data_IF_996158934983
#
_entry.id   IF_996158934983
#
_cell.length_a   1.000
_cell.length_b   1.000
_cell.length_c   1.000
_cell.angle_alpha   90.00
_cell.angle_beta   90.00
_cell.angle_gamma   90.00
#
_symmetry.space_group_name_H-M   'P 1'
#
loop_
_entity.id
_entity.type
_entity.pdbx_description
1 polymer ?
#
# COMPACT_ATOMS: atom_id res chain seq x y z
N UNK A 1 17.16 10.52 28.55
CA UNK A 1 15.85 9.72 28.91
C UNK A 1 14.41 10.70 28.26
N UNK A 2 14.11 10.58 27.18
CA UNK A 2 12.53 10.97 26.42
C UNK A 2 12.39 12.40 27.08
N UNK A 3 12.06 13.33 27.10
CA UNK A 3 11.06 14.82 27.75
C UNK A 3 9.45 14.57 26.90
N UNK A 4 8.88 14.78 27.51
CA UNK A 4 7.33 14.66 27.50
C UNK A 4 6.56 15.85 27.63
N UNK A 5 6.27 16.88 27.03
CA UNK A 5 5.75 18.13 27.60
C UNK A 5 4.53 18.52 26.52
N UNK A 6 3.64 18.26 27.63
CA UNK A 6 2.46 19.46 27.14
C UNK A 6 2.48 21.00 27.11
N UNK A 7 2.18 21.50 26.69
CA UNK A 7 2.09 23.28 26.44
C UNK A 7 0.60 23.30 25.97
N UNK A 8 -0.04 23.42 27.47
CA UNK A 8 -1.24 24.57 27.53
C UNK A 8 -0.77 26.04 27.03
N UNK A 9 -2.31 26.24 25.52
CA UNK A 9 -2.14 27.40 25.46
C UNK A 9 -3.75 27.96 25.88
N UNK A 10 -3.89 29.20 25.91
CA UNK A 10 -5.63 30.11 25.63
C UNK A 10 -4.78 30.80 24.85
N UNK A 11 -5.69 31.45 23.98
CA UNK A 11 -5.72 32.47 22.77
C UNK A 11 -6.70 33.35 23.07
N UNK A 12 -6.34 34.77 22.87
CA UNK A 12 -7.38 35.69 22.85
C UNK A 12 -8.60 35.29 21.92
N UNK A 13 -9.65 35.07 22.30
CA UNK A 13 -10.55 34.42 21.57
C UNK A 13 -10.96 35.51 20.20
N UNK A 14 -11.11 35.25 18.87
CA UNK A 14 -10.98 35.83 17.47
C UNK A 14 -9.55 35.60 16.89
N UNK A 15 -8.50 35.18 17.52
CA UNK A 15 -7.23 34.72 17.11
C UNK A 15 -6.93 33.60 16.92
N UNK A 16 -7.54 32.75 17.43
CA UNK A 16 -7.50 31.45 17.04
C UNK A 16 -6.99 30.79 15.42
N UNK A 17 -7.38 31.08 14.60
CA UNK A 17 -6.87 30.98 13.50
C UNK A 17 -5.69 31.53 13.02
N UNK A 18 -4.92 32.92 13.67
CA UNK A 18 -3.86 33.49 13.14
C UNK A 18 -3.05 32.59 14.11
N UNK A 19 -3.24 32.21 15.44
CA UNK A 19 -2.01 31.49 16.28
C UNK A 19 -1.67 30.38 15.76
N UNK A 20 -3.36 29.09 15.10
CA UNK A 20 -2.81 28.01 14.66
C UNK A 20 -1.88 28.29 12.90
N UNK A 21 -1.82 29.00 12.30
CA UNK A 21 -1.38 29.54 11.10
C UNK A 21 0.19 29.57 11.58
N UNK A 22 0.38 30.33 12.72
CA UNK A 22 1.75 30.68 13.27
C UNK A 22 2.69 29.53 14.10
N UNK A 23 1.52 28.81 14.53
CA UNK A 23 1.71 27.53 15.26
C UNK A 23 2.15 26.65 14.00
N UNK A 24 2.19 26.52 12.78
CA UNK A 24 1.58 25.87 11.52
C UNK A 24 3.44 26.25 11.25
N UNK A 25 4.10 27.05 11.42
CA UNK A 25 5.41 27.14 10.73
C UNK A 25 6.30 26.52 12.18
N UNK A 26 6.24 26.97 13.10
CA UNK A 26 7.15 26.07 14.41
C UNK A 26 6.90 24.91 13.83
N UNK A 27 5.52 23.93 13.93
CA UNK A 27 5.49 22.36 13.81
C UNK A 27 6.02 21.89 12.84
N UNK A 28 5.89 22.89 11.61
CA UNK A 28 6.57 21.73 10.49
C UNK A 28 8.36 22.12 10.61
N UNK A 29 8.98 22.76 11.21
CA UNK A 29 10.48 23.42 11.45
C UNK A 29 10.82 22.02 12.97
N UNK A 30 10.19 22.37 13.84
CA UNK A 30 10.41 21.56 15.15
C UNK A 30 10.68 20.28 14.36
N UNK A 31 9.45 19.80 13.81
CA UNK A 31 10.02 18.09 12.93
C UNK A 31 11.42 17.86 12.22
N UNK A 32 11.64 18.90 11.63
CA UNK A 32 12.59 18.60 11.24
C UNK A 32 14.01 18.37 11.92
N UNK A 33 13.61 18.73 13.08
CA UNK A 33 14.83 18.70 14.44
C UNK A 33 15.06 17.07 14.43
N UNK A 34 16.66 16.85 14.47
CA UNK A 34 17.02 15.51 14.56
C UNK A 34 16.42 14.87 16.17
N UNK A 35 16.42 15.96 17.26
CA UNK A 35 15.84 15.57 18.40
C UNK A 35 14.90 15.21 18.79
N UNK A 36 13.74 15.77 17.80
CA UNK A 36 12.27 16.12 17.87
C UNK A 36 12.20 14.63 17.48
N UNK A 37 11.07 13.93 18.26
CA UNK A 37 10.24 12.45 17.98
C UNK A 37 8.76 12.91 18.04
N UNK A 38 8.40 14.03 18.14
CA UNK A 38 6.95 14.31 18.06
C UNK A 38 7.02 15.86 18.43
N UNK A 39 6.10 16.56 17.07
CA UNK A 39 5.68 17.77 17.65
C UNK A 39 4.13 17.84 17.24
N UNK A 40 2.90 18.27 17.77
CA UNK A 40 1.15 18.37 17.43
C UNK A 40 0.88 19.59 17.82
N UNK A 41 0.05 20.06 17.06
CA UNK A 41 -0.44 21.09 17.73
C UNK A 41 -2.42 21.07 17.66
N UNK A 42 -2.88 21.01 18.81
CA UNK A 42 -4.12 20.09 19.50
C UNK A 42 -4.96 21.43 19.28
N UNK A 43 -6.24 21.45 19.23
CA UNK A 43 -6.99 22.49 19.47
C UNK A 43 -8.24 21.88 20.06
N UNK A 44 -8.55 22.32 21.34
CA UNK A 44 -9.96 21.69 22.00
C UNK A 44 -10.92 22.07 20.95
N UNK A 45 -11.85 20.45 20.91
CA UNK A 45 -13.52 20.81 20.76
C UNK A 45 -14.56 21.50 21.46
N UNK A 46 -14.23 21.69 22.56
CA UNK A 46 -14.87 22.39 23.47
C UNK A 46 -14.94 23.44 23.86
N UNK A 47 -13.50 24.46 23.89
CA UNK A 47 -13.24 25.44 23.34
C UNK A 47 -12.11 26.18 22.45
N UNK A 48 -12.51 26.91 21.45
CA UNK A 48 -11.61 26.81 20.36
C UNK A 48 -10.34 27.96 20.43
N UNK A 49 -10.37 28.62 21.68
CA UNK A 49 -9.55 29.28 22.38
C UNK A 49 -8.32 28.76 22.73
N UNK A 50 -8.49 27.36 23.33
CA UNK A 50 -7.80 26.02 24.04
C UNK A 50 -6.90 25.48 22.88
N UNK A 51 -5.55 26.05 22.83
CA UNK A 51 -4.67 24.79 22.47
C UNK A 51 -3.80 23.71 23.18
N UNK A 52 -3.27 22.31 22.77
CA UNK A 52 -2.16 21.88 23.49
C UNK A 52 -1.38 21.24 22.72
N UNK A 53 -0.25 21.72 22.79
CA UNK A 53 0.82 21.68 22.26
C UNK A 53 1.81 20.45 22.92
N UNK A 54 1.93 19.45 22.24
CA UNK A 54 2.54 18.14 22.45
C UNK A 54 3.98 17.41 21.90
N UNK A 55 4.58 18.27 22.87
CA UNK A 55 6.48 18.24 22.17
C UNK A 55 6.79 17.11 23.13
N UNK A 56 7.50 16.10 22.19
CA UNK A 56 8.24 14.77 22.38
C UNK A 56 9.84 15.00 21.94
N UNK A 57 10.55 15.34 23.17
CA UNK A 57 12.33 14.45 22.85
C UNK A 57 12.98 14.29 23.19
N UNK A 58 13.82 13.66 22.68
CA UNK A 58 14.86 12.03 22.64
C UNK A 58 15.64 12.47 24.20
N UNK A 59 15.91 14.00 24.27
CA UNK A 59 16.40 14.28 25.42
C UNK A 59 15.94 15.16 26.25
N UNK A 60 16.66 15.88 27.55
CA UNK A 60 16.10 17.06 27.64
C UNK A 60 16.98 17.90 27.10
N UNK A 61 18.19 17.79 26.85
CA UNK A 61 18.83 18.41 25.89
C UNK A 61 18.63 19.20 24.41
N UNK A 62 17.83 18.25 23.81
CA UNK A 62 17.20 18.14 22.62
C UNK A 62 16.00 19.58 22.56
N UNK A 63 15.70 19.91 23.99
CA UNK A 63 14.33 20.37 24.37
C UNK A 63 15.31 22.17 24.42
N UNK A 64 16.43 21.80 25.19
CA UNK A 64 16.86 23.11 25.63
C UNK A 64 17.48 23.44 23.45
N UNK A 65 18.24 22.69 22.78
CA UNK A 65 18.59 23.24 21.64
C UNK A 65 17.61 23.62 20.99
N UNK A 66 16.12 22.97 20.92
CA UNK A 66 14.68 23.50 20.39
C UNK A 66 14.27 24.77 20.57
N UNK A 67 14.93 25.15 22.11
CA UNK A 67 14.33 26.58 22.29
C UNK A 67 15.34 27.72 22.37
N UNK A 68 16.61 27.29 21.18
CA UNK A 68 17.26 28.51 20.69
C UNK A 68 17.20 28.06 19.22
N UNK A 69 16.21 28.02 18.70
CA UNK A 69 16.34 27.76 17.00
C UNK A 69 15.60 28.91 17.07
N UNK A 70 16.01 29.34 15.84
CA UNK A 70 14.73 30.38 14.85
C UNK A 70 13.96 30.39 14.70
N UNK A 71 13.02 29.46 14.57
CA UNK A 71 11.80 29.38 14.42
C UNK A 71 11.17 29.41 15.67
N UNK A 72 11.68 28.51 16.71
CA UNK A 72 10.86 28.64 18.20
C UNK A 72 11.17 30.29 18.51
N UNK A 73 12.02 30.81 18.39
CA UNK A 73 12.24 32.48 18.67
C UNK A 73 10.86 33.27 17.92
N UNK A 74 10.68 33.32 16.74
CA UNK A 74 9.57 34.01 15.75
C UNK A 74 8.37 33.71 16.09
N UNK A 75 8.45 32.14 16.77
CA UNK A 75 6.87 31.51 17.22
C UNK A 75 6.57 32.27 18.56
N UNK A 76 7.69 32.20 19.52
CA UNK A 76 7.91 32.87 20.93
C UNK A 76 7.16 34.33 21.00
N UNK A 77 7.82 34.68 19.69
CA UNK A 77 7.62 36.69 19.68
C UNK A 77 6.23 36.54 19.11
N UNK A 78 6.00 36.48 18.28
CA UNK A 78 5.02 36.17 16.97
C UNK A 78 3.43 36.01 17.75
N UNK A 79 3.58 34.94 18.68
CA UNK A 79 2.20 34.89 19.66
C UNK A 79 1.98 35.46 20.61
N UNK A 80 3.20 35.97 21.60
CA UNK A 80 3.20 36.82 22.87
C UNK A 80 1.90 37.27 23.15
N UNK A 81 0.82 38.36 22.17
CA UNK A 81 0.20 39.10 22.06
C UNK A 81 -0.86 38.64 21.72
N UNK A 82 -0.99 37.24 21.56
CA UNK A 82 -2.16 36.28 21.43
C UNK A 82 -2.68 35.29 22.53
N UNK A 83 -1.83 35.57 23.68
CA UNK A 83 -1.98 34.86 24.84
C UNK A 83 -3.08 35.39 25.80
N UNK A 84 -4.11 34.46 26.13
CA UNK A 84 -5.20 35.03 26.94
C UNK A 84 -4.42 35.01 28.88
N UNK A 85 -3.62 33.95 28.85
CA UNK A 85 -2.95 33.42 29.87
C UNK A 85 -1.98 33.17 29.75
N UNK A 86 -0.78 33.52 30.41
CA UNK A 86 0.28 32.56 30.35
C UNK A 86 0.64 31.30 29.68
N UNK A 87 1.07 30.99 28.92
CA UNK A 87 1.35 29.22 28.99
C UNK A 87 2.18 28.68 29.12
N UNK A 88 1.49 27.33 29.56
CA UNK A 88 1.74 26.28 31.07
C UNK A 88 2.36 24.88 30.14
N UNK A 89 3.60 24.72 30.52
CA UNK A 89 4.21 23.79 30.05
C UNK A 89 4.34 22.38 31.28
N UNK A 90 3.68 20.96 31.16
CA UNK A 90 3.55 20.14 31.90
C UNK A 90 4.15 18.59 31.75
N UNK A 91 5.19 18.75 32.43
CA UNK A 91 6.32 17.75 31.83
C UNK A 91 5.59 16.11 32.34
N UNK A 92 5.49 15.75 31.75
CA UNK A 92 4.49 14.04 31.69
C UNK A 92 5.74 12.67 31.56
N UNK A 93 5.18 11.95 32.21
CA UNK A 93 5.68 10.48 32.22
C UNK A 93 4.97 9.85 31.08
N UNK A 94 5.86 9.36 30.39
CA UNK A 94 5.35 8.24 29.29
C UNK A 94 5.22 7.09 29.80
N UNK A 95 4.13 6.12 29.81
CA UNK A 95 3.80 5.00 30.50
C UNK A 95 3.74 4.21 29.06
N UNK A 96 3.12 4.30 28.01
CA UNK A 96 3.53 3.77 26.26
C UNK A 96 3.42 5.09 25.40
N UNK A 97 3.29 4.88 24.51
CA UNK A 97 4.44 3.28 24.26
C UNK A 97 5.36 3.20 24.97
N UNK A 98 5.60 1.77 25.26
CA UNK A 98 6.99 1.34 26.25
C UNK A 98 8.30 1.35 25.33
N UNK A 99 8.21 1.84 23.67
CA UNK A 99 9.55 2.03 22.97
C UNK A 99 9.31 3.46 22.65
N UNK A 100 10.24 4.18 22.73
CA UNK A 100 9.76 5.93 22.08
C UNK A 100 10.22 6.16 20.56
N UNK A 101 10.75 4.93 19.94
CA UNK A 101 10.70 4.63 18.43
C UNK A 101 9.24 4.45 17.83
N UNK A 102 7.87 4.36 18.71
CA UNK A 102 6.74 3.86 18.16
C UNK A 102 6.01 5.72 18.07
N UNK A 103 6.60 6.59 19.15
CA UNK A 103 5.91 8.18 18.20
C UNK A 103 5.88 8.19 17.27
N UNK A 104 7.28 8.15 16.50
CA UNK A 104 7.33 8.59 14.96
C UNK A 104 6.25 8.00 13.78
N UNK A 105 5.32 7.21 14.31
CA UNK A 105 4.66 6.57 13.13
C UNK A 105 2.60 6.87 13.64
N UNK A 106 2.73 7.85 14.95
CA UNK A 106 1.43 7.62 15.30
C UNK A 106 0.56 8.48 14.30
N UNK A 107 0.86 9.21 13.88
CA UNK A 107 0.06 10.30 13.01
C UNK A 107 0.88 10.70 11.55
N UNK A 108 2.29 10.48 10.87
CA UNK A 108 2.91 10.32 9.54
C UNK A 108 1.79 10.09 8.75
N UNK A 109 0.69 10.48 8.29
CA UNK A 109 0.02 10.40 6.95
C UNK A 109 0.44 11.63 6.16
N UNK A 110 1.73 12.03 5.56
CA UNK A 110 1.95 12.26 4.60
C UNK A 110 1.36 12.38 3.54
N UNK A 111 0.70 12.99 2.41
CA UNK A 111 0.06 12.57 1.49
C UNK A 111 1.10 12.72 0.46
N UNK A 112 1.07 11.67 0.11
CA UNK A 112 1.97 11.29 -1.46
C UNK A 112 1.63 12.21 -2.45
N UNK A 113 2.60 13.15 -2.36
CA UNK A 113 3.19 14.27 -3.21
C UNK A 113 3.69 13.54 -4.74
N UNK A 114 2.93 13.36 -5.85
CA UNK A 114 3.42 12.67 -7.30
C UNK A 114 4.81 13.86 -7.27
N UNK A 115 5.94 13.27 -7.83
CA UNK A 115 6.91 13.52 -8.51
C UNK A 115 6.71 13.20 -10.14
N UNK A 116 6.53 14.66 -11.19
CA UNK A 116 6.10 14.55 -12.34
C UNK A 116 7.67 14.14 -13.40
N UNK A 117 7.58 13.48 -14.37
CA UNK A 117 8.62 13.36 -15.43
C UNK A 117 9.52 11.53 -14.99
N UNK A 118 9.37 11.64 -16.57
CA UNK A 118 10.02 10.64 -17.06
C UNK A 118 10.13 9.07 -17.21
N UNK A 119 9.64 8.64 -18.65
CA UNK A 119 10.08 7.11 -18.34
C UNK A 119 10.97 6.95 -18.67
N UNK A 120 11.37 5.76 -17.68
CA UNK A 120 12.33 4.69 -17.81
C UNK A 120 12.25 3.18 -17.17
N UNK A 121 11.90 2.61 -18.21
CA UNK A 121 11.45 0.90 -17.76
C UNK A 121 12.65 0.54 -16.51
N UNK A 122 13.75 0.99 -16.54
CA UNK A 122 14.89 0.39 -15.69
C UNK A 122 14.38 1.27 -14.42
N UNK A 123 14.20 2.85 -14.07
CA UNK A 123 14.15 3.41 -13.43
C UNK A 123 12.49 2.92 -12.46
N UNK A 124 11.78 2.67 -13.45
CA UNK A 124 10.44 2.06 -12.66
C UNK A 124 10.56 0.72 -11.48
N UNK A 125 11.00 -0.15 -12.31
CA UNK A 125 11.87 -1.00 -11.10
C UNK A 125 12.59 -1.00 -10.21
N UNK A 126 13.74 0.52 -10.04
CA UNK A 126 14.07 0.75 -8.98
C UNK A 126 13.36 1.81 -8.26
N UNK A 127 12.37 2.60 -8.98
CA UNK A 127 11.89 3.74 -8.06
C UNK A 127 10.34 2.75 -7.33
N UNK A 128 10.38 1.40 -7.99
CA UNK A 128 9.12 1.01 -7.19
C UNK A 128 9.86 -0.01 -6.08
N UNK A 129 10.75 -0.64 -6.31
CA UNK A 129 12.17 -1.25 -5.71
C UNK A 129 12.04 -0.20 -4.16
N UNK A 130 12.04 1.36 -4.50
CA UNK A 130 12.74 2.35 -3.44
C UNK A 130 10.92 2.10 -2.77
N UNK A 131 10.40 2.57 -3.10
CA UNK A 131 9.20 2.66 -3.04
C UNK A 131 8.45 2.00 -2.06
N UNK A 132 8.65 0.11 -2.28
CA UNK A 132 8.61 -0.74 -1.55
C UNK A 132 9.21 -0.96 -0.30
N UNK A 133 10.57 -0.31 -0.26
CA UNK A 133 11.63 0.00 -0.04
C UNK A 133 11.28 0.75 1.51
N UNK A 134 10.87 1.74 0.71
CA UNK A 134 10.41 3.08 2.00
C UNK A 134 9.17 2.84 2.92
N UNK A 135 8.10 2.26 2.05
CA UNK A 135 6.94 1.25 2.99
C UNK A 135 7.03 0.38 3.34
N UNK A 136 8.23 -0.18 3.89
CA UNK A 136 8.83 -1.42 3.87
C UNK A 136 9.25 -0.91 5.32
N UNK A 137 10.19 0.68 5.26
CA UNK A 137 10.94 0.95 6.36
C UNK A 137 9.57 1.68 7.22
N UNK A 138 8.50 2.22 6.90
CA UNK A 138 7.38 2.82 7.17
C UNK A 138 7.03 1.51 8.30
N UNK A 139 6.98 0.34 8.04
CA UNK A 139 6.71 -1.00 8.53
C UNK A 139 7.49 -1.14 10.32
N UNK A 140 8.92 -0.25 9.64
CA UNK A 140 10.03 -0.71 11.04
C UNK A 140 9.62 -0.04 12.07
N UNK A 141 9.22 1.53 11.20
CA UNK A 141 8.13 2.88 12.25
C UNK A 141 6.94 2.48 13.29
N UNK A 142 6.78 1.18 13.19
CA UNK A 142 5.57 0.77 13.98
C UNK A 142 4.18 1.05 14.28
N UNK A 143 3.95 2.27 12.41
CA UNK A 143 2.54 2.25 12.67
C UNK A 143 2.08 0.97 12.49
N UNK A 144 0.74 0.77 13.57
CA UNK A 144 0.17 -1.08 13.45
C UNK A 144 -1.15 -0.61 12.38
N UNK A 145 -0.87 0.51 11.89
CA UNK A 145 -2.65 0.63 11.04
C UNK A 145 -2.12 0.61 9.91
N UNK A 146 -1.28 0.25 9.52
CA UNK A 146 -0.63 -0.33 7.87
C UNK A 146 0.00 -1.19 7.79
N UNK A 147 -0.59 -2.61 7.64
CA UNK A 147 0.07 -4.13 7.59
C UNK A 147 0.20 -4.39 5.86
N UNK A 148 1.21 -4.47 5.33
CA UNK A 148 1.30 -4.60 4.20
C UNK A 148 1.37 -6.16 3.70
N UNK A 149 0.69 -6.99 3.30
CA UNK A 149 0.91 -8.44 2.71
C UNK A 149 2.15 -9.43 2.29
N UNK A 150 2.80 -9.93 2.52
CA UNK A 150 3.90 -10.28 1.30
C UNK A 150 3.14 -11.21 0.92
N UNK A 151 1.55 -12.09 1.04
CA UNK A 151 1.20 -13.15 0.08
C UNK A 151 1.47 -12.72 -1.33
N UNK A 152 0.95 -11.96 -1.69
CA UNK A 152 0.53 -11.31 -3.40
C UNK A 152 1.91 -11.78 -3.98
N UNK A 153 3.22 -11.23 -3.23
CA UNK A 153 4.28 -11.31 -4.02
C UNK A 153 5.02 -12.55 -4.39
N UNK A 154 4.52 -13.69 -2.96
CA UNK A 154 5.12 -15.41 -2.56
C UNK A 154 4.19 -15.65 -3.87
N UNK A 155 3.15 -15.72 -3.55
CA UNK A 155 2.12 -16.36 -4.83
C UNK A 155 2.33 -15.89 -6.52
N UNK A 156 2.89 -14.64 -6.63
CA UNK A 156 3.23 -14.35 -8.04
C UNK A 156 4.85 -14.58 -8.48
N UNK A 157 5.63 -14.99 -7.36
CA UNK A 157 6.90 -15.78 -8.09
C UNK A 157 6.35 -16.89 -8.37
N UNK A 158 5.70 -18.05 -7.49
CA UNK A 158 5.13 -19.03 -7.57
C UNK A 158 4.16 -19.15 -8.84
N UNK A 159 3.19 -17.90 -9.36
CA UNK A 159 2.75 -18.30 -10.71
C UNK A 159 3.70 -17.96 -11.81
N UNK A 160 4.45 -16.97 -11.63
CA UNK A 160 5.55 -16.52 -12.32
C UNK A 160 6.75 -18.16 -12.72
N UNK A 161 6.90 -18.51 -11.64
CA UNK A 161 8.10 -19.75 -11.97
C UNK A 161 7.13 -20.63 -12.50
N UNK A 162 5.96 -21.46 -12.92
CA UNK A 162 5.12 -22.26 -12.89
C UNK A 162 4.86 -21.84 -14.64
N UNK A 163 4.63 -20.30 -15.23
CA UNK A 163 4.12 -19.75 -16.15
C UNK A 163 5.92 -20.20 -17.28
N UNK A 164 7.08 -20.06 -16.47
CA UNK A 164 8.16 -20.29 -17.03
C UNK A 164 8.39 -22.00 -17.35
N UNK A 165 8.00 -22.66 -16.26
CA UNK A 165 7.90 -24.07 -16.57
C UNK A 165 6.99 -24.82 -17.87
N UNK A 166 6.09 -24.13 -18.03
CA UNK A 166 4.97 -24.42 -18.64
C UNK A 166 5.20 -24.03 -20.47
N UNK A 167 6.28 -23.02 -20.61
CA UNK A 167 6.66 -22.44 -21.53
C UNK A 167 7.72 -23.45 -22.01
N UNK A 168 8.27 -23.59 -21.43
CA UNK A 168 9.94 -24.60 -21.52
C UNK A 168 9.37 -25.75 -21.69
N UNK A 169 8.51 -26.74 -21.26
CA UNK A 169 8.12 -27.35 -21.40
C UNK A 169 7.31 -27.97 -22.87
N UNK A 170 6.44 -27.02 -23.16
CA UNK A 170 6.01 -26.50 -23.96
C UNK A 170 6.42 -26.75 -25.71
N UNK A 171 7.47 -25.61 -25.35
CA UNK A 171 8.40 -25.31 -26.50
C UNK A 171 9.31 -26.36 -27.05
N UNK A 172 9.64 -27.19 -26.28
CA UNK A 172 10.64 -28.50 -26.09
C UNK A 172 9.72 -29.10 -26.49
N UNK A 173 8.31 -29.73 -27.11
CA UNK A 173 7.37 -30.23 -27.58
C UNK A 173 6.75 -30.21 -28.51
N UNK A 174 6.42 -29.12 -28.69
CA UNK A 174 5.95 -28.22 -29.70
C UNK A 174 6.36 -27.05 -30.71
N UNK A 175 5.84 -26.94 -31.67
CA UNK A 175 6.59 -25.70 -32.28
C UNK A 175 6.15 -24.03 -31.85
N UNK A 176 5.49 -24.14 -31.00
CA UNK A 176 5.02 -23.02 -30.36
C UNK A 176 5.80 -22.03 -29.56
N UNK A 177 5.72 -21.08 -30.93
CA UNK A 177 7.13 -19.98 -29.81
C UNK A 177 6.23 -19.21 -28.61
N UNK A 178 7.21 -19.71 -27.57
CA UNK A 178 6.29 -19.09 -26.14
C UNK A 178 7.12 -18.28 -25.62
N UNK A 179 8.49 -17.92 -26.26
CA UNK A 179 9.70 -17.22 -25.81
C UNK A 179 9.17 -15.94 -25.21
N UNK A 180 8.73 -15.04 -25.69
CA UNK A 180 8.14 -14.22 -24.82
C UNK A 180 7.26 -13.93 -23.75
N UNK A 181 6.59 -14.76 -23.33
CA UNK A 181 6.16 -15.19 -22.18
C UNK A 181 7.07 -15.58 -20.92
N UNK A 182 7.65 -16.53 -21.53
CA UNK A 182 8.88 -17.57 -20.78
C UNK A 182 9.82 -16.38 -20.39
N UNK A 183 10.44 -15.24 -21.03
CA UNK A 183 11.33 -14.00 -20.50
C UNK A 183 10.23 -13.08 -19.71
N UNK A 184 9.26 -12.91 -20.10
CA UNK A 184 8.53 -12.10 -18.84
C UNK A 184 8.01 -12.56 -17.60
N UNK A 185 8.00 -13.78 -17.74
CA UNK A 185 7.73 -14.38 -16.44
C UNK A 185 8.89 -14.49 -15.63
N UNK A 186 9.79 -14.70 -16.36
CA UNK A 186 11.35 -14.92 -15.71
C UNK A 186 11.53 -13.82 -15.09
N UNK A 187 11.43 -12.74 -15.81
CA UNK A 187 11.75 -11.19 -15.13
C UNK A 187 10.97 -11.29 -13.98
N UNK A 188 9.57 -11.02 -14.10
CA UNK A 188 8.39 -10.95 -13.05
C UNK A 188 9.33 -11.71 -11.62
N UNK A 189 9.44 -13.24 -11.76
CA UNK A 189 9.34 -13.95 -10.86
C UNK A 189 10.93 -13.43 -10.40
N UNK A 190 12.11 -12.45 -11.01
CA UNK A 190 12.78 -12.25 -10.27
C UNK A 190 12.39 -10.91 -9.42
N UNK A 191 11.74 -10.03 -9.96
CA UNK A 191 11.21 -9.02 -9.36
C UNK A 191 10.72 -9.23 -7.88
N UNK A 192 9.61 -9.86 -8.15
CA UNK A 192 9.12 -10.27 -7.06
C UNK A 192 9.97 -11.33 -5.75
N UNK A 193 10.96 -11.89 -6.59
CA UNK A 193 11.54 -12.84 -5.33
C UNK A 193 12.77 -11.61 -5.09
N UNK A 194 13.18 -10.04 -5.12
CA UNK A 194 13.31 -9.25 -4.97
C UNK A 194 12.70 -8.56 -3.75
N UNK A 195 11.16 -8.40 -3.85
CA UNK A 195 10.26 -7.95 -3.01
C UNK A 195 9.93 -8.77 -1.89
N UNK A 196 10.27 -10.72 -1.77
CA UNK A 196 9.65 -11.56 -1.10
C UNK A 196 11.82 -10.79 -0.01
N UNK A 197 12.37 -10.44 -0.73
CA UNK A 197 13.73 -10.19 0.19
C UNK A 197 13.50 -8.79 0.76
N UNK A 198 12.84 -7.80 0.60
CA UNK A 198 12.91 -6.92 1.33
C UNK A 198 11.67 -7.20 2.05
N UNK A 199 10.77 -7.89 1.94
CA UNK A 199 9.91 -8.16 3.11
C UNK A 199 10.62 -8.90 4.29
N UNK A 200 11.45 -9.97 3.82
CA UNK A 200 12.17 -10.67 4.06
C UNK A 200 13.54 -10.24 5.62
N UNK A 201 13.64 -8.71 4.60
CA UNK A 201 14.93 -8.10 5.41
C UNK A 201 14.16 -7.42 6.14
N UNK A 202 13.06 -6.64 5.95
CA UNK A 202 12.39 -5.51 7.28
C UNK A 202 11.13 -5.92 7.41
N UNK A 203 10.46 -6.81 7.16
CA UNK A 203 9.54 -7.42 8.32
C UNK A 203 9.54 -7.31 9.69
N UNK A 204 8.74 -7.67 10.83
CA UNK A 204 8.84 -8.26 11.73
C UNK A 204 8.15 -9.31 12.09
N UNK A 205 7.87 -9.62 11.46
CA UNK A 205 7.11 -10.95 11.24
C UNK A 205 8.01 -11.69 10.36
N UNK A 206 8.87 -11.65 10.00
CA UNK A 206 9.55 -12.09 8.75
C UNK A 206 9.95 -13.48 9.06
N UNK A 207 9.79 -14.45 10.09
CA UNK A 207 9.46 -15.88 10.52
C UNK A 207 8.60 -16.66 9.83
N UNK A 208 7.36 -15.53 9.35
CA UNK A 208 5.71 -15.65 8.65
C UNK A 208 6.56 -15.82 7.62
N UNK A 209 7.49 -14.55 7.25
CA UNK A 209 7.54 -15.13 5.71
C UNK A 209 8.48 -15.86 4.68
N UNK A 210 9.02 -16.01 5.69
CA UNK A 210 10.15 -17.10 5.02
C UNK A 210 9.54 -18.26 5.28
N UNK A 211 8.31 -18.83 6.43
CA UNK A 211 7.69 -20.05 6.34
C UNK A 211 6.69 -19.94 4.99
N UNK A 212 6.18 -19.00 5.21
CA UNK A 212 4.92 -19.02 3.47
C UNK A 212 5.71 -19.41 2.22
N UNK A 213 7.43 -18.30 2.32
CA UNK A 213 8.12 -18.99 1.06
C UNK A 213 8.93 -19.92 1.28
N UNK A 214 8.90 -20.37 2.21
CA UNK A 214 9.59 -21.89 1.78
C UNK A 214 8.12 -23.06 1.58
N UNK A 215 6.82 -22.52 2.15
CA UNK A 215 5.71 -23.76 2.03
C UNK A 215 5.98 -23.51 0.47
N UNK A 216 6.06 -22.24 -0.24
CA UNK A 216 5.10 -21.76 -1.69
C UNK A 216 6.56 -22.82 -2.33
N UNK A 217 7.81 -22.59 -2.08
CA UNK A 217 8.83 -23.24 -2.40
C UNK A 217 9.15 -24.77 -2.43
N UNK A 218 8.32 -25.19 -1.18
CA UNK A 218 7.59 -26.95 -1.30
C UNK A 218 6.76 -27.26 -2.21
N UNK A 219 6.02 -26.46 -2.27
CA UNK A 219 4.93 -26.60 -3.47
C UNK A 219 5.09 -26.64 -4.83
N UNK A 220 5.73 -25.47 -4.99
CA UNK A 220 6.58 -25.77 -6.78
C UNK A 220 7.47 -26.86 -6.91
N UNK A 221 8.59 -27.24 -5.88
CA UNK A 221 9.34 -28.52 -6.32
C UNK A 221 8.00 -29.73 -5.98
N UNK A 222 7.34 -29.89 -5.60
CA UNK A 222 6.36 -30.94 -5.34
C UNK A 222 5.16 -30.65 -7.09
N UNK A 223 5.47 -29.75 -7.39
CA UNK A 223 4.81 -29.96 -8.84
C UNK A 223 5.86 -30.22 -9.57
N UNK A 224 7.10 -29.56 -9.60
CA UNK A 224 8.09 -30.35 -10.08
C UNK A 224 8.35 -31.49 -10.39
N UNK A 225 8.47 -32.29 -9.42
CA UNK A 225 8.80 -33.84 -8.74
C UNK A 225 7.08 -34.32 -9.24
N UNK A 226 5.93 -34.00 -9.64
CA UNK A 226 4.85 -34.45 -10.04
C UNK A 226 4.93 -34.61 -11.48
N UNK A 227 5.38 -33.72 -12.12
CA UNK A 227 5.48 -33.70 -13.85
C UNK A 227 6.95 -34.57 -13.84
N UNK A 228 7.95 -34.32 -13.55
CA UNK A 228 9.16 -34.77 -13.73
C UNK A 228 9.43 -36.68 -13.83
N UNK A 229 8.93 -36.68 -12.36
CA UNK A 229 8.98 -38.07 -11.70
C UNK A 229 7.60 -39.08 -11.90
N UNK A 230 6.61 -38.09 -11.22
CA UNK A 230 5.11 -39.28 -10.95
C UNK A 230 4.69 -39.55 -12.34
N UNK A 231 4.44 -38.23 -13.29
CA UNK A 231 3.68 -38.21 -14.28
C UNK A 231 4.18 -39.57 -15.24
N UNK A 232 5.89 -39.50 -15.63
CA UNK A 232 6.61 -40.95 -16.53
C UNK A 232 6.31 -41.75 -15.69
N UNK A 233 6.18 -42.30 -14.27
CA UNK A 233 5.76 -43.26 -13.91
C UNK A 233 4.41 -44.45 -13.90
N UNK A 234 3.43 -43.04 -14.12
CA UNK A 234 1.95 -43.58 -14.83
C UNK A 234 1.61 -44.71 -15.69
N UNK A 235 1.29 -45.26 -15.42
CA UNK A 235 1.04 -46.07 -17.10
C UNK A 235 0.12 -45.55 -18.05
N UNK A 236 0.61 -45.48 -19.24
CA UNK A 236 0.44 -44.89 -20.46
C UNK A 236 0.20 -43.25 -20.71
N UNK A 237 1.13 -42.77 -19.48
CA UNK A 237 1.40 -41.05 -19.54
C UNK A 237 1.26 -40.74 -20.76
N UNK A 238 2.54 -40.99 -21.59
CA UNK A 238 2.80 -40.77 -23.30
C UNK A 238 1.48 -41.50 -24.36
N UNK A 239 0.88 -42.17 -23.91
CA UNK A 239 -0.38 -42.72 -24.90
C UNK A 239 -1.13 -41.34 -25.30
N UNK A 240 -1.79 -41.99 -26.52
CA UNK A 240 -2.46 -40.55 -26.93
C UNK A 240 -4.10 -40.00 -26.20
N UNK A 241 -4.03 -39.37 -24.76
CA UNK A 241 -4.41 -38.76 -24.65
C UNK A 241 -5.76 -37.86 -25.22
N UNK A 242 -6.81 -37.68 -25.34
CA UNK A 242 -7.42 -36.58 -26.11
C UNK A 242 -7.92 -35.93 -25.09
N UNK A 243 -7.04 -35.46 -24.26
CA UNK A 243 -7.10 -34.05 -23.23
C UNK A 243 -5.69 -33.20 -24.08
N UNK A 244 -6.59 -31.81 -24.31
CA UNK A 244 -5.62 -31.22 -25.01
C UNK A 244 -5.80 -29.77 -24.72
N UNK A 245 -5.64 -29.65 -23.17
CA UNK A 245 -5.35 -28.12 -22.63
C UNK A 245 -4.36 -27.33 -23.51
N UNK A 246 -4.11 -26.17 -23.76
CA UNK A 246 -2.97 -25.73 -24.51
C UNK A 246 -3.52 -25.97 -26.03
N UNK A 247 -3.71 -26.38 -26.49
CA UNK A 247 -4.19 -26.41 -28.14
C UNK A 247 -3.98 -28.05 -28.83
N UNK A 248 -4.61 -28.79 -29.76
CA UNK A 248 -4.98 -30.08 -30.55
C UNK A 248 -3.71 -30.63 -30.34
N UNK A 249 -2.66 -30.26 -30.58
CA UNK A 249 -0.95 -30.84 -30.69
C UNK A 249 -0.27 -30.65 -29.40
N UNK A 250 -1.02 -30.35 -28.27
CA UNK A 250 -0.08 -30.13 -26.87
C UNK A 250 -0.17 -31.45 -25.75
N UNK A 251 1.20 -32.41 -25.37
CA UNK A 251 1.10 -33.37 -25.30
C UNK A 251 0.44 -33.03 -23.35
N UNK A 252 -0.03 -34.16 -22.60
CA UNK A 252 -0.66 -34.49 -21.76
C UNK A 252 0.10 -33.42 -20.51
N UNK A 253 1.27 -33.83 -20.59
CA UNK A 253 2.39 -33.06 -19.31
C UNK A 253 2.20 -31.62 -19.48
N UNK A 254 2.20 -30.69 -20.70
CA UNK A 254 2.01 -29.19 -20.93
C UNK A 254 0.78 -29.26 -20.85
N UNK A 255 -0.37 -30.08 -21.21
CA UNK A 255 -1.84 -29.42 -21.26
C UNK A 255 -2.08 -29.38 -19.57
N UNK A 256 -1.66 -30.37 -18.74
CA UNK A 256 -2.58 -30.06 -17.09
C UNK A 256 -1.28 -29.53 -16.21
N UNK A 257 0.04 -29.04 -17.14
CA UNK A 257 0.56 -28.16 -16.46
C UNK A 257 -0.02 -26.73 -16.31
N UNK A 258 -0.64 -26.56 -17.87
CA UNK A 258 -1.38 -25.23 -18.39
C UNK A 258 -2.48 -24.99 -17.55
N UNK A 259 -3.08 -26.21 -17.26
CA UNK A 259 -4.36 -26.18 -16.35
C UNK A 259 -4.20 -25.38 -15.21
N UNK A 260 -2.44 -26.06 -14.50
CA UNK A 260 -2.45 -25.45 -13.08
C UNK A 260 -2.27 -24.65 -12.96
N UNK A 261 -1.81 -23.97 -13.87
CA UNK A 261 -1.19 -22.52 -14.03
C UNK A 261 -2.07 -21.00 -14.83
N UNK A 262 -3.23 -21.32 -15.11
CA UNK A 262 -3.96 -20.90 -15.31
C UNK A 262 -5.04 -20.47 -14.51
N UNK A 263 -5.53 -21.66 -13.10
CA UNK A 263 -5.94 -22.06 -11.81
C UNK A 263 -5.77 -20.65 -11.08
N UNK A 264 -3.96 -20.89 -11.20
CA UNK A 264 -3.10 -20.01 -10.20
C UNK A 264 -3.43 -18.35 -10.66
N UNK A 265 -3.66 -18.35 -12.54
CA UNK A 265 -3.62 -16.43 -12.74
C UNK A 265 -5.17 -16.47 -12.42
N UNK A 266 -6.51 -16.98 -12.96
CA UNK A 266 -7.15 -16.94 -12.64
C UNK A 266 -7.73 -16.35 -10.99
N UNK A 267 -6.72 -17.36 -10.64
CA UNK A 267 -6.97 -16.65 -8.69
C UNK A 267 -6.52 -15.52 -8.45
N UNK A 268 -5.48 -14.90 -9.05
CA UNK A 268 -4.62 -13.52 -8.70
C UNK A 268 -5.47 -12.45 -9.36
N UNK A 269 -6.56 -12.96 -10.09
CA UNK A 269 -7.95 -11.72 -10.27
C UNK A 269 -8.58 -11.25 -9.07
N UNK A 270 -8.50 -12.18 -8.08
CA UNK A 270 -8.62 -11.68 -7.06
C UNK A 270 -8.20 -10.11 -6.28
N UNK A 271 -7.44 -9.95 -6.32
CA UNK A 271 -7.05 -8.72 -6.03
C UNK A 271 -7.58 -7.62 -6.94
N UNK A 272 -7.62 -7.82 -8.13
CA UNK A 272 -7.85 -6.08 -8.57
C UNK A 272 -10.28 -6.45 -8.54
N UNK A 273 -10.61 -7.99 -8.31
CA UNK A 273 -11.87 -7.87 -8.00
C UNK A 273 -12.03 -6.80 -6.38
N UNK A 274 -11.31 -6.83 -5.40
CA UNK A 274 -11.42 -6.76 -4.25
C UNK A 274 -11.27 -5.12 -4.42
N UNK A 275 -10.37 -4.37 -5.42
CA UNK A 275 -10.07 -2.82 -5.13
C UNK A 275 -11.28 -2.56 -5.97
N UNK A 276 -12.07 -2.98 -7.32
CA UNK A 276 -12.94 -2.79 -7.59
C UNK A 276 -14.54 -2.57 -6.93
N UNK A 277 -14.43 -3.57 -6.03
CA UNK A 277 -15.78 -3.97 -5.04
C UNK A 277 -15.58 -2.30 -3.80
N UNK A 278 -13.85 -2.01 -3.62
CA UNK A 278 -13.66 -1.11 -2.60
C UNK A 278 -14.14 0.54 -3.28
N UNK A 279 -14.18 0.84 -4.63
CA UNK A 279 -14.14 1.74 -5.50
C UNK A 279 -15.19 1.72 -5.54
N UNK A 280 -16.54 1.29 -5.87
CA UNK A 280 -17.81 0.84 -5.75
C UNK A 280 -18.68 1.57 -4.16
N UNK A 281 -17.67 0.65 -2.67
CA UNK A 281 -18.39 0.97 -1.58
C UNK A 281 -17.92 2.41 -0.76
N UNK A 282 -16.61 2.75 -1.43
CA UNK A 282 -16.17 4.22 -1.13
C UNK A 282 -15.95 5.52 -2.16
N UNK A 283 -17.02 5.16 -3.20
CA UNK A 283 -17.22 6.30 -4.26
C UNK A 283 -15.39 6.65 -4.75
N UNK A 284 -14.96 6.35 -4.78
CA UNK A 284 -13.18 6.93 -4.62
C UNK A 284 -12.59 6.26 -5.37
N UNK A 285 -12.00 6.55 -6.44
CA UNK A 285 -10.41 5.83 -7.23
C UNK A 285 -9.25 5.83 -6.97
N UNK A 286 -9.11 6.97 -5.57
CA UNK A 286 -8.18 6.71 -5.10
C UNK A 286 -7.07 4.84 -4.84
N UNK A 287 -7.30 3.89 -4.86
CA UNK A 287 -6.84 3.09 -4.89
C UNK A 287 -7.06 2.22 -6.27
N UNK A 288 -7.19 3.05 -7.02
CA UNK A 288 -7.61 1.95 -8.58
C UNK A 288 -6.94 3.52 -9.41
N UNK A 289 -5.25 3.45 -9.73
CA UNK A 289 -5.13 4.41 -10.53
C UNK A 289 -5.05 4.02 -12.17
N UNK A 290 -5.74 5.06 -13.05
CA UNK A 290 -6.07 5.23 -14.25
C UNK A 290 -4.64 4.59 -15.02
N UNK A 291 -3.34 4.67 -14.85
CA UNK A 291 -2.75 4.12 -15.91
C UNK A 291 -2.58 2.55 -15.80
N UNK A 292 -2.36 2.05 -14.53
CA UNK A 292 -2.48 0.67 -14.37
C UNK A 292 -3.62 0.02 -14.86
N UNK A 293 -4.57 0.29 -14.89
CA UNK A 293 -5.92 -0.10 -15.07
C UNK A 293 -5.83 -0.07 -16.78
N UNK A 294 -5.30 0.57 -17.67
CA UNK A 294 -4.90 0.83 -19.23
C UNK A 294 -4.25 0.21 -19.31
N UNK A 295 -2.89 -0.65 -18.55
CA UNK A 295 -1.90 -1.46 -19.18
C UNK A 295 -2.18 -2.50 -18.91
N UNK A 296 -2.77 -2.48 -17.85
CA UNK A 296 -3.39 -4.36 -17.52
C UNK A 296 -4.40 -5.11 -18.31
N UNK A 297 -5.33 -3.54 -18.31
CA UNK A 297 -5.96 -4.33 -19.78
C UNK A 297 -5.10 -4.59 -21.26
N UNK A 298 -4.64 -3.65 -21.69
CA UNK A 298 -3.87 -3.47 -22.88
C UNK A 298 -2.57 -5.25 -22.85
N UNK A 299 -2.21 -5.20 -21.97
CA UNK A 299 -1.73 -6.49 -21.74
C UNK A 299 -2.23 -7.57 -21.84
N UNK A 300 -3.27 -7.56 -21.07
CA UNK A 300 -4.19 -8.53 -21.50
C UNK A 300 -4.59 -9.18 -23.19
N UNK A 301 -4.97 -7.71 -23.55
CA UNK A 301 -5.28 -8.10 -24.95
C UNK A 301 -4.13 -8.59 -25.94
N UNK A 302 -2.96 -8.10 -25.58
CA UNK A 302 -1.71 -8.79 -26.09
C UNK A 302 -1.67 -9.93 -25.58
N UNK A 303 -1.68 -10.22 -24.70
CA UNK A 303 -1.66 -11.90 -24.15
C UNK A 303 -2.57 -12.73 -25.06
N UNK A 304 -3.99 -12.14 -25.06
CA UNK A 304 -5.11 -12.75 -25.84
C UNK A 304 -4.22 -12.97 -27.44
N UNK A 305 -4.15 -12.08 -28.10
CA UNK A 305 -3.95 -12.14 -29.24
C UNK A 305 -2.95 -12.87 -29.59
N UNK A 306 -1.64 -12.77 -29.11
CA UNK A 306 -0.53 -13.94 -29.40
C UNK A 306 -0.78 -15.66 -29.48
N UNK A 307 -1.93 -15.42 -28.29
CA UNK A 307 -1.82 -16.93 -27.38
C UNK A 307 -3.53 -17.67 -28.88
N UNK A 308 -4.16 -16.52 -29.27
CA UNK A 308 -5.26 -16.91 -30.33
C UNK A 308 -4.60 -17.12 -31.32
N UNK A 309 -3.38 -16.36 -32.18
CA UNK A 309 -2.40 -16.30 -33.05
C UNK A 309 -1.43 -18.36 -32.98
N UNK A 310 -1.26 -18.36 -32.37
CA UNK A 310 -0.61 -19.33 -31.87
C UNK A 310 -1.67 -20.78 -31.75
N UNK A 311 -2.97 -20.57 -31.06
CA UNK A 311 -3.80 -21.89 -31.33
C UNK A 311 -3.75 -22.05 -29.94
N UNK A 312 -2.82 -21.49 -28.67
CA UNK A 312 -2.80 -21.85 -27.47
C UNK A 312 -3.68 -21.70 -26.35
N UNK A 313 -4.67 -22.67 -25.82
CA UNK A 313 -5.58 -22.26 -25.14
C UNK A 313 -5.23 -21.41 -23.67
N UNK A 314 -4.20 -22.23 -23.15
CA UNK A 314 -3.67 -21.88 -21.95
C UNK A 314 -2.92 -20.43 -21.76
N UNK A 315 -2.60 -19.92 -23.26
CA UNK A 315 -2.30 -18.22 -23.19
C UNK A 315 -3.61 -17.52 -23.59
N UNK A 316 -4.66 -17.75 -24.29
CA UNK A 316 -5.39 -16.68 -24.78
C UNK A 316 -6.64 -17.16 -23.44
N UNK A 317 -7.10 -17.63 -22.95
CA UNK A 317 -8.28 -18.02 -22.09
C UNK A 317 -8.66 -17.35 -21.30
N UNK A 318 -7.10 -17.18 -20.07
CA UNK A 318 -7.16 -16.50 -18.65
C UNK A 318 -6.98 -15.23 -19.35
N UNK A 319 -6.32 -14.92 -20.40
CA UNK A 319 -6.22 -13.11 -20.77
C UNK A 319 -7.39 -12.66 -21.34
N UNK A 320 -8.38 -13.97 -21.95
CA UNK A 320 -9.76 -13.23 -22.37
C UNK A 320 -10.41 -12.57 -20.87
N UNK A 321 -10.36 -13.46 -19.74
CA UNK A 321 -11.14 -12.83 -18.36
C UNK A 321 -10.69 -11.72 -18.15
N UNK A 322 -9.06 -11.22 -18.09
CA UNK A 322 -8.38 -9.93 -18.04
C UNK A 322 -8.83 -9.40 -18.75
N UNK A 323 -9.25 -9.42 -19.81
CA UNK A 323 -9.68 -8.45 -20.60
C UNK A 323 -11.21 -7.89 -20.42
N UNK A 324 -11.69 -8.76 -19.92
CA UNK A 324 -13.12 -8.45 -19.17
C UNK A 324 -12.86 -7.48 -18.35
N UNK A 325 -12.18 -8.02 -17.19
CA UNK A 325 -12.06 -7.72 -16.04
C UNK A 325 -11.56 -6.48 -16.09
N UNK A 326 -10.34 -5.93 -17.09
CA UNK A 326 -9.67 -4.57 -17.38
C UNK A 326 -10.90 -3.72 -17.54
N UNK A 327 -11.62 -4.07 -18.91
CA UNK A 327 -12.71 -3.40 -19.22
C UNK A 327 -13.68 -3.07 -17.87
N UNK A 328 -14.13 -3.91 -17.44
CA UNK A 328 -15.03 -3.24 -16.17
C UNK A 328 -14.05 -2.49 -15.16
N UNK A 329 -12.64 -2.38 -14.75
CA UNK A 329 -12.05 -1.71 -14.14
C UNK A 329 -12.58 -0.07 -14.70
N UNK A 330 -12.45 -0.18 -15.93
CA UNK A 330 -11.90 0.84 -16.72
C UNK A 330 -13.35 1.92 -16.98
N UNK A 331 -14.29 0.82 -16.71
CA UNK A 331 -16.02 1.52 -16.95
C UNK A 331 -16.42 2.07 -15.03
N UNK A 332 -16.03 1.19 -14.42
CA UNK A 332 -15.81 1.68 -13.11
C UNK A 332 -14.95 3.11 -12.64
N UNK A 333 -13.93 2.75 -13.39
CA UNK A 333 -13.18 4.12 -13.12
C UNK A 333 -13.62 5.20 -14.00
N UNK A 334 -14.54 5.24 -14.90
CA UNK A 334 -15.01 6.18 -15.79
C UNK A 334 -16.14 6.71 -15.12
N UNK A 335 -16.90 5.67 -14.50
CA UNK A 335 -18.37 6.28 -13.46
C UNK A 335 -17.94 7.03 -12.01
N UNK A 336 -16.76 6.95 -11.69
CA UNK A 336 -16.74 7.31 -9.99
C UNK A 336 -15.05 7.96 -10.20
N UNK A 337 -14.73 8.38 -11.19
CA UNK A 337 -13.69 9.49 -11.12
C UNK A 337 -13.91 10.78 -11.11
N UNK A 338 -15.21 11.31 -11.29
CA UNK A 338 -15.57 12.57 -11.17
C UNK A 338 -16.31 12.65 -9.26
N UNK A 339 -16.63 11.34 -9.34
CA UNK A 339 -16.99 11.55 -7.84
C UNK A 339 -15.92 11.19 -6.20
N UNK A 340 -14.86 11.31 -6.92
CA UNK A 340 -13.69 10.79 -5.61
C UNK A 340 -13.96 12.04 -5.10
N UNK A 341 -14.52 12.42 -3.70
CA UNK A 341 -14.28 13.46 -3.08
C UNK A 341 -12.20 14.59 -2.88
N UNK A 342 -12.35 15.78 -3.63
CA UNK A 342 -10.78 15.96 -3.78
C UNK A 342 -11.17 16.19 -1.83
N UNK A 343 -9.40 16.72 -1.71
CA UNK A 343 -9.45 17.02 0.08
C UNK A 343 -10.03 18.49 0.18
N UNK A 344 -10.00 18.94 -0.60
CA UNK A 344 -10.78 20.40 -0.27
C UNK A 344 -11.91 20.68 0.18
N UNK A 345 -13.39 19.43 -0.78
CA UNK A 345 -14.26 19.28 -0.31
C UNK A 345 -14.78 18.41 0.74
N UNK A 346 -13.94 17.82 1.22
CA UNK A 346 -14.00 17.32 2.82
C UNK A 346 -13.94 18.42 3.54
N UNK A 347 -13.06 18.98 3.18
CA UNK A 347 -12.68 20.36 4.50
C UNK A 347 -14.00 20.91 4.45
N UNK A 348 -14.39 21.57 3.61
CA UNK A 348 -15.54 22.74 2.85
C UNK A 348 -17.00 21.61 3.43
N UNK A 349 -16.98 20.64 3.47
CA UNK A 349 -18.27 19.84 4.08
C UNK A 349 -18.04 19.70 5.57
N UNK A 350 -16.90 19.84 6.33
CA UNK A 350 -16.70 19.90 7.64
C UNK A 350 -17.57 21.23 8.33
N UNK A 351 -17.23 22.06 7.59
CA UNK A 351 -17.21 23.74 7.87
C UNK A 351 -18.77 24.18 7.33
N UNK A 352 -19.24 23.48 6.93
CA UNK A 352 -21.02 24.05 6.36
C UNK A 352 -21.52 23.09 6.75
N UNK A 353 -21.44 22.32 7.97
CA UNK A 353 -22.46 21.70 8.53
C UNK A 353 -23.05 22.11 9.71
N UNK A 354 -23.64 23.73 9.94
CA UNK A 354 -23.99 24.18 10.82
C UNK A 354 -25.59 23.46 10.79
N UNK A 355 -26.32 23.43 12.22
CA UNK A 355 -27.41 23.17 12.29
C UNK A 355 -27.89 21.80 12.95
N UNK A 356 -27.44 21.02 14.18
CA UNK A 356 -28.51 20.72 14.65
C UNK A 356 -28.79 20.83 16.45
N UNK A 357 -29.24 22.17 16.46
CA UNK A 357 -29.51 22.41 17.98
C UNK A 357 -30.84 22.25 17.68
N UNK A 358 -31.56 21.08 18.19
CA UNK A 358 -32.24 20.85 18.89
C UNK A 358 -32.20 21.17 20.40
N UNK A 359 -32.74 22.39 20.86
CA UNK A 359 -32.50 22.42 22.49
C UNK A 359 -34.19 21.74 22.41
N UNK A 360 -34.36 21.09 23.94
CA UNK A 360 -35.31 20.80 24.54
C UNK A 360 -34.95 20.96 26.29
N UNK A 361 -35.87 21.90 26.45
CA UNK A 361 -35.54 22.15 28.12
C UNK A 361 -35.96 20.90 28.92
N UNK A 362 -35.35 20.63 30.08
CA UNK A 362 -35.60 19.82 30.70
C UNK A 362 -36.67 20.20 32.12
N UNK A 363 -37.27 19.09 31.61
CA UNK A 363 -38.75 19.21 32.80
C UNK A 363 -37.86 18.76 34.24
N UNK A 364 -37.91 19.57 35.46
CA UNK A 364 -37.56 19.65 36.53
C UNK A 364 -38.53 18.31 36.71
N UNK A 365 -38.51 17.15 37.59
CA UNK A 365 -39.15 16.05 38.36
C UNK A 365 -38.81 16.50 39.92
N UNK A 366 -39.88 16.66 40.36
CA UNK A 366 -40.22 17.48 42.11
C UNK A 366 -41.31 16.11 41.73
N UNK A 367 -41.34 14.83 42.72
CA UNK A 367 -42.36 14.57 43.72
C UNK A 367 -40.76 13.08 44.23
#
# INVERSE_FOLDING_TARGET
MASFTLVDVAVVKGRETEFADRSKTNFLASRKEAGNLRFDVLQSRDDPAKFVLVEIYGSPDDVKAHKETVHYLEWREGVADMMATPRKGVQCTCHFPSEPSALLGFWNTEPCGWLPGAMDLTLETASSCSWHLSRCQLCKLGNKSIRYSPLPYIVAVFNCSLWVYYCVITMETTNQDLTPNGLINAAGALLEICYVLVFIRYSRERASVIYQALVAIGLFWTCILFFEVVLPLLPDWNKHWDFHWGGADVPLKSSLCGVVTDVLNVALYGSPLVVMGTVIRTRSVKYMPLPLSVFTCLQSLLWFVQGSLLGNVTVWLPNALGIILGAVQLIIYAMFCRSTPEARDVENSLTLSPSCVSTQPLAAASA
#
